data_IF_859998055009
#
_entry.id   IF_859998055009
#
_cell.length_a   1.000
_cell.length_b   1.000
_cell.length_c   1.000
_cell.angle_alpha   90.00
_cell.angle_beta   90.00
_cell.angle_gamma   90.00
#
_symmetry.space_group_name_H-M   'P 1'
#
loop_
_entity.id
_entity.type
_entity.pdbx_description
1 polymer ?
#
# COMPACT_ATOMS: atom_id res chain seq x y z
N UNK A 1 2.33 15.23 23.80
CA UNK A 1 4.04 14.83 22.86
C UNK A 1 3.83 13.60 22.80
N UNK A 2 3.95 13.14 21.42
CA UNK A 2 3.78 11.56 21.16
C UNK A 2 4.91 10.81 21.50
N UNK A 3 5.14 9.43 21.78
CA UNK A 3 6.54 9.06 22.31
C UNK A 3 6.92 8.55 21.46
N UNK A 4 6.97 9.07 19.97
CA UNK A 4 8.08 8.60 18.96
C UNK A 4 8.06 9.33 17.53
N UNK A 5 9.38 9.61 17.53
CA UNK A 5 9.42 10.62 15.97
C UNK A 5 8.87 9.37 14.68
N UNK A 6 8.01 9.61 13.95
CA UNK A 6 7.57 9.41 12.41
C UNK A 6 8.82 9.89 11.35
N UNK A 7 9.75 9.06 10.61
CA UNK A 7 10.14 9.73 9.47
C UNK A 7 9.79 9.42 8.39
N UNK A 8 8.94 9.95 7.86
CA UNK A 8 8.01 9.74 6.25
C UNK A 8 8.82 11.04 5.69
N UNK A 9 8.95 9.69 4.59
CA UNK A 9 10.08 10.15 3.15
C UNK A 9 8.94 11.18 2.45
N UNK A 10 8.00 11.85 1.90
CA UNK A 10 6.87 12.56 1.59
C UNK A 10 7.41 13.15 0.35
N UNK A 11 9.13 13.22 -0.01
CA UNK A 11 8.93 13.78 -1.36
C UNK A 11 8.55 13.30 -2.75
N UNK A 12 7.45 12.34 -2.45
CA UNK A 12 6.70 11.75 -3.95
C UNK A 12 5.34 11.70 -3.77
N UNK A 13 5.15 12.10 -2.68
CA UNK A 13 3.33 11.90 -1.89
C UNK A 13 2.87 13.03 -2.17
N UNK A 14 2.19 13.58 -3.55
CA UNK A 14 1.06 14.70 -3.34
C UNK A 14 -0.20 13.99 -3.11
N UNK A 15 -0.91 14.57 -2.44
CA UNK A 15 -2.20 14.44 -2.29
C UNK A 15 -2.98 13.35 -1.62
N UNK A 16 -4.56 13.50 -1.39
CA UNK A 16 -4.82 11.96 -0.39
C UNK A 16 -5.33 11.21 -1.04
N UNK A 17 -4.29 10.63 -2.18
CA UNK A 17 -4.02 9.65 -2.84
C UNK A 17 -3.65 8.70 -2.21
N UNK A 18 -3.06 8.99 -1.32
CA UNK A 18 -1.76 8.20 -0.77
C UNK A 18 -2.10 7.76 0.74
N UNK A 19 -3.48 7.80 1.01
CA UNK A 19 -4.07 7.28 2.53
C UNK A 19 -3.17 6.06 2.53
N UNK A 20 -3.98 5.30 2.00
CA UNK A 20 -3.44 3.53 2.10
C UNK A 20 -1.51 3.56 2.61
N UNK A 21 -1.13 3.83 1.10
CA UNK A 21 0.76 3.98 1.17
C UNK A 21 1.04 4.67 2.61
N UNK A 22 0.70 5.60 3.36
CA UNK A 22 1.26 6.56 4.55
C UNK A 22 0.69 5.30 5.53
N UNK A 23 -0.93 4.52 5.34
CA UNK A 23 -1.11 3.99 6.33
C UNK A 23 -0.09 2.84 6.85
N UNK A 24 -0.04 2.36 5.69
CA UNK A 24 1.17 1.32 5.37
C UNK A 24 2.16 1.57 6.04
N UNK A 25 3.12 2.72 5.75
CA UNK A 25 4.32 2.77 6.30
C UNK A 25 4.40 3.51 7.28
N UNK A 26 3.00 3.86 8.32
CA UNK A 26 3.21 4.17 9.60
C UNK A 26 3.33 2.52 10.33
N UNK A 27 2.22 1.88 9.53
CA UNK A 27 2.21 0.60 10.30
C UNK A 27 3.63 0.03 10.34
N UNK A 28 4.04 -0.51 9.67
CA UNK A 28 5.67 -0.79 9.45
C UNK A 28 6.55 -0.08 10.08
N UNK A 29 6.64 0.89 10.35
CA UNK A 29 7.42 1.74 11.12
C UNK A 29 7.02 1.40 12.81
N UNK A 30 5.98 1.39 12.91
CA UNK A 30 5.33 1.41 14.08
C UNK A 30 5.43 -0.65 14.21
N UNK A 31 5.77 -1.08 13.97
CA UNK A 31 5.82 -2.97 14.07
C UNK A 31 7.33 -3.29 14.49
N UNK A 32 7.31 -4.15 15.18
CA UNK A 32 8.70 -4.60 14.86
C UNK A 32 9.52 -5.68 13.57
N UNK A 33 7.88 -6.04 12.78
CA UNK A 33 9.00 -6.77 11.95
C UNK A 33 8.89 -5.72 10.30
N UNK A 34 8.94 -6.46 9.24
CA UNK A 34 8.51 -6.02 7.99
C UNK A 34 7.13 -6.54 7.50
N UNK A 35 5.95 -5.74 7.27
CA UNK A 35 4.71 -5.57 6.58
C UNK A 35 5.27 -5.77 5.09
N UNK A 36 5.99 -5.03 4.51
CA UNK A 36 6.42 -6.05 3.28
C UNK A 36 7.45 -7.28 3.03
N UNK A 37 7.95 -7.51 3.82
CA UNK A 37 8.59 -9.13 4.31
C UNK A 37 10.64 -8.15 3.14
N UNK A 38 10.56 -9.00 2.07
CA UNK A 38 11.87 -8.45 1.49
C UNK A 38 11.54 -7.71 -0.36
N UNK A 39 10.20 -7.45 -0.16
CA UNK A 39 9.65 -6.80 -1.23
C UNK A 39 9.40 -5.49 -1.50
N UNK A 40 9.88 -4.81 -2.26
CA UNK A 40 9.18 -3.35 -2.40
C UNK A 40 8.30 -3.52 -3.50
N UNK A 41 7.28 -3.01 -2.17
CA UNK A 41 5.98 -2.68 -2.87
C UNK A 41 5.27 -1.26 -2.44
N UNK A 42 4.74 -1.08 -3.81
CA UNK A 42 3.73 0.62 -3.80
C UNK A 42 2.15 0.16 -3.55
N UNK A 43 1.84 1.17 -3.21
CA UNK A 43 0.04 1.18 -2.87
C UNK A 43 -0.02 2.71 -3.17
N UNK A 44 -1.46 2.86 -3.89
CA UNK A 44 -1.99 3.97 -3.41
C UNK A 44 -4.13 3.93 -3.54
N UNK A 45 -4.28 4.73 -3.00
CA UNK A 45 -5.95 4.75 -2.79
C UNK A 45 -5.88 5.45 -1.16
N UNK A 46 -7.65 6.35 -1.37
CA UNK A 46 -8.05 7.05 0.04
C UNK A 46 -7.92 6.04 0.94
N UNK A 47 -7.95 6.38 2.02
CA UNK A 47 -8.00 5.42 3.79
C UNK A 47 -9.10 6.12 4.01
N UNK A 48 -10.48 5.92 4.45
CA UNK A 48 -11.24 6.19 5.42
C UNK A 48 -11.41 5.96 6.63
N UNK A 49 -11.99 6.43 7.93
CA UNK A 49 -12.08 6.36 9.28
C UNK A 49 -12.55 4.78 9.51
N UNK A 50 -13.19 4.01 8.50
CA UNK A 50 -13.91 2.80 8.45
C UNK A 50 -12.65 1.83 8.11
N UNK A 51 -11.73 2.12 7.19
CA UNK A 51 -10.55 1.93 6.85
C UNK A 51 -10.93 1.06 5.41
N UNK A 52 -11.86 1.60 4.67
CA UNK A 52 -12.31 0.85 3.62
C UNK A 52 -10.89 2.12 2.52
N UNK A 53 -10.79 1.62 1.43
CA UNK A 53 -10.28 1.81 0.25
C UNK A 53 -10.49 2.99 -0.98
N UNK A 54 -10.54 3.58 -0.75
CA UNK A 54 -11.20 4.32 -1.85
C UNK A 54 -10.20 4.71 -3.50
N UNK A 55 -10.95 4.96 -4.25
CA UNK A 55 -10.71 5.32 -5.62
C UNK A 55 -9.47 7.17 -6.16
N UNK A 56 -8.78 6.78 -6.94
CA UNK A 56 -7.59 7.94 -6.93
C UNK A 56 -7.40 7.81 -8.51
N UNK A 57 -7.17 9.48 -8.78
CA UNK A 57 -6.85 9.18 -10.59
C UNK A 57 -5.53 8.48 -10.60
N UNK A 58 -5.41 8.70 -11.85
CA UNK A 58 -3.92 8.70 -12.26
C UNK A 58 -3.27 7.29 -12.28
N UNK A 59 -4.42 6.26 -12.37
CA UNK A 59 -3.57 4.91 -11.93
C UNK A 59 -2.85 4.46 -12.99
N UNK A 60 -2.91 4.64 -14.55
CA UNK A 60 -1.71 4.59 -15.05
C UNK A 60 -0.62 4.93 -14.76
N UNK A 61 -0.26 6.44 -14.78
CA UNK A 61 0.65 6.90 -14.41
C UNK A 61 1.11 6.83 -13.27
N UNK A 62 0.72 6.31 -11.82
CA UNK A 62 1.11 5.86 -10.76
C UNK A 62 1.53 4.14 -11.36
N UNK A 63 1.26 3.43 -11.71
CA UNK A 63 1.51 2.21 -12.38
C UNK A 63 3.21 1.93 -13.27
N UNK A 64 3.03 3.03 -13.77
CA UNK A 64 4.54 3.25 -14.26
C UNK A 64 5.73 4.15 -13.36
N UNK A 65 5.61 4.57 -12.56
CA UNK A 65 5.90 5.12 -11.39
C UNK A 65 6.66 3.87 -10.84
N UNK A 66 5.87 3.35 -9.79
CA UNK A 66 5.74 1.72 -9.32
C UNK A 66 6.67 1.08 -9.80
N UNK A 67 6.42 0.66 -11.16
CA UNK A 67 7.51 -0.46 -11.91
C UNK A 67 8.88 0.80 -12.26
N UNK A 68 8.77 1.53 -12.61
CA UNK A 68 10.14 2.08 -12.56
C UNK A 68 10.95 2.85 -11.95
N UNK A 69 10.25 2.61 -10.44
CA UNK A 69 10.99 2.45 -8.60
C UNK A 69 11.56 1.02 -8.39
N UNK A 70 11.11 -0.10 -9.08
CA UNK A 70 11.62 -1.40 -8.88
C UNK A 70 10.43 -2.53 -7.99
N UNK A 71 9.26 -1.77 -7.93
CA UNK A 71 8.33 -2.47 -7.09
C UNK A 71 8.04 -3.55 -7.76
N UNK A 72 7.49 -4.64 -7.29
CA UNK A 72 7.29 -6.23 -7.63
C UNK A 72 5.52 -5.95 -7.22
N UNK A 73 5.30 -5.63 -6.59
CA UNK A 73 3.61 -5.26 -6.26
C UNK A 73 3.21 -3.73 -6.20
N UNK A 74 2.17 -3.65 -6.92
CA UNK A 74 1.40 -2.22 -6.94
C UNK A 74 0.24 -3.06 -6.39
N UNK A 75 -0.44 -1.70 -4.93
CA UNK A 75 -1.95 -2.11 -4.41
C UNK A 75 -2.54 -1.18 -5.11
N UNK A 76 -3.69 -1.40 -5.79
CA UNK A 76 -4.37 -0.36 -6.03
C UNK A 76 -6.16 -0.80 -5.15
N UNK A 77 -7.06 0.35 -5.57
CA UNK A 77 -8.43 -0.02 -4.95
C UNK A 77 -9.21 -0.48 -5.89
N UNK A 78 -10.04 -1.50 -5.14
CA UNK A 78 -11.02 -1.89 -6.01
C UNK A 78 -12.13 -1.44 -6.41
N UNK A 79 -12.41 -0.11 -6.14
CA UNK A 79 -13.18 0.65 -6.56
C UNK A 79 -12.65 1.30 -7.91
N UNK A 80 -11.52 1.36 -8.33
CA UNK A 80 -11.25 1.24 -10.03
C UNK A 80 -11.96 0.97 -10.98
N UNK A 81 -11.88 2.12 -11.80
CA UNK A 81 -12.73 1.54 -12.96
C UNK A 81 -11.60 0.60 -13.64
N UNK A 82 -12.57 -0.69 -14.42
CA UNK A 82 -11.70 -1.94 -15.00
C UNK A 82 -10.82 -2.20 -16.10
N UNK A 83 -11.16 -0.71 -16.39
CA UNK A 83 -10.06 0.12 -17.62
C UNK A 83 -8.81 0.54 -17.00
N UNK A 84 -8.62 1.18 -15.63
CA UNK A 84 -7.90 1.68 -14.74
C UNK A 84 -6.82 0.10 -14.07
N UNK A 85 -7.78 -0.93 -13.71
CA UNK A 85 -7.18 -1.94 -13.31
C UNK A 85 -6.46 -2.37 -14.38
N UNK A 86 -7.00 -3.13 -15.51
CA UNK A 86 -6.43 -3.56 -16.63
C UNK A 86 -5.26 -3.04 -17.24
N UNK A 87 -5.22 -1.21 -17.21
CA UNK A 87 -4.09 -0.45 -18.21
C UNK A 87 -2.52 -0.92 -17.28
N UNK A 88 -3.37 -0.60 -15.79
CA UNK A 88 -1.85 -1.30 -14.68
C UNK A 88 -1.50 -2.63 -14.86
N UNK A 89 -2.30 -3.59 -14.97
CA UNK A 89 -1.79 -5.14 -15.20
C UNK A 89 -0.85 -5.18 -16.71
N UNK A 90 -1.32 -4.73 -17.24
CA UNK A 90 -0.70 -4.34 -18.87
C UNK A 90 1.28 -3.68 -18.50
N UNK A 91 0.58 -2.25 -17.66
CA UNK A 91 1.87 -1.25 -17.53
C UNK A 91 2.99 -2.47 -16.54
N UNK A 92 2.37 -3.40 -15.56
CA UNK A 92 3.50 -4.04 -14.93
C UNK A 92 3.61 -4.80 -15.71
N UNK A 93 3.07 -5.69 -16.19
CA UNK A 93 3.94 -6.76 -17.13
C UNK A 93 4.13 -8.27 -16.15
N UNK A 94 5.13 -8.56 -16.61
CA UNK A 94 5.84 -9.46 -15.79
C UNK A 94 6.34 -8.82 -14.41
N UNK A 95 6.84 -7.59 -14.72
CA UNK A 95 8.11 -7.37 -13.78
C UNK A 95 7.29 -6.73 -12.43
N UNK A 96 6.07 -6.34 -12.38
CA UNK A 96 5.38 -5.97 -11.15
C UNK A 96 3.82 -6.57 -11.50
N UNK A 97 3.48 -7.19 -10.13
CA UNK A 97 2.14 -7.67 -9.87
C UNK A 97 1.38 -6.57 -9.67
N UNK A 98 0.28 -6.69 -9.73
CA UNK A 98 -0.96 -5.43 -9.29
C UNK A 98 -2.27 -6.20 -8.94
N UNK A 99 -2.45 -6.18 -7.22
CA UNK A 99 -3.41 -6.79 -6.87
C UNK A 99 -4.48 -6.00 -6.49
N UNK A 100 -5.83 -5.71 -6.66
CA UNK A 100 -7.16 -5.04 -6.03
C UNK A 100 -7.02 -4.97 -4.48
N UNK A 101 -6.98 -4.25 -3.65
CA UNK A 101 -8.13 -3.89 -2.16
C UNK A 101 -9.14 -3.13 -1.75
N UNK A 102 -10.11 -3.54 -1.63
CA UNK A 102 -11.12 -3.02 -1.27
C UNK A 102 -10.80 -2.27 0.66
N UNK A 103 -9.89 -2.50 1.40
CA UNK A 103 -10.22 -2.45 3.03
C UNK A 103 -8.49 -2.41 3.01
N UNK A 104 -8.30 -2.10 4.50
CA UNK A 104 -6.39 -2.18 4.83
C UNK A 104 -6.21 -3.91 5.27
N UNK A 105 -7.33 -4.38 5.65
CA UNK A 105 -6.90 -5.75 6.04
C UNK A 105 -7.05 -6.51 4.76
N UNK A 106 -7.52 -6.26 3.79
CA UNK A 106 -7.13 -6.97 2.15
C UNK A 106 -5.47 -6.36 1.80
N UNK A 107 -5.42 -5.57 2.12
CA UNK A 107 -3.63 -5.25 1.65
C UNK A 107 -2.76 -5.76 2.56
N UNK A 108 -3.35 -5.80 4.07
CA UNK A 108 -2.30 -6.61 5.23
C UNK A 108 -2.44 -8.10 5.32
N UNK A 109 -3.12 -8.78 4.49
CA UNK A 109 -3.31 -10.28 3.94
C UNK A 109 -2.99 -10.46 2.81
N UNK A 110 -2.58 -9.36 1.91
CA UNK A 110 -1.84 -9.86 0.49
C UNK A 110 -0.61 -9.72 0.80
N UNK A 111 0.33 -8.45 2.01
CA UNK A 111 1.56 -8.72 2.44
C UNK A 111 1.72 -9.33 3.01
N UNK A 112 1.17 -10.11 3.99
CA UNK A 112 1.26 -11.53 5.14
C UNK A 112 1.92 -12.72 3.84
N UNK A 113 0.74 -12.47 2.96
CA UNK A 113 1.54 -13.70 2.03
C UNK A 113 2.26 -13.56 1.04
N UNK A 114 3.00 -12.78 0.80
CA UNK A 114 3.76 -12.22 0.38
C UNK A 114 5.75 -12.50 1.50
N UNK A 115 5.37 -12.79 2.85
CA UNK A 115 6.00 -12.84 3.83
C UNK A 115 6.15 -12.14 4.57
N UNK A 116 5.18 -11.01 4.86
CA UNK A 116 4.99 -9.94 5.54
C UNK A 116 4.96 -10.25 6.92
N UNK A 117 5.16 -9.60 7.89
CA UNK A 117 5.09 -9.98 9.69
C UNK A 117 3.45 -9.41 10.03
N UNK A 118 2.87 -10.31 10.77
CA UNK A 118 1.98 -9.73 11.36
C UNK A 118 2.26 -8.31 12.07
N UNK A 119 1.10 -7.80 12.00
CA UNK A 119 1.16 -6.19 13.18
C UNK A 119 1.13 -7.06 14.37
N UNK A 120 1.66 -6.35 15.92
CA UNK A 120 1.47 -7.22 16.82
C UNK A 120 0.15 -6.57 16.99
N UNK A 121 -0.68 -7.93 18.11
CA UNK A 121 -1.30 -8.16 18.94
C UNK A 121 -1.68 -7.10 20.10
N UNK A 122 -2.54 -6.12 19.64
CA UNK A 122 -2.81 -5.43 20.81
C UNK A 122 -3.30 -5.76 21.82
N UNK A 123 -3.30 -7.82 21.81
CA UNK A 123 -3.92 -7.81 23.11
C UNK A 123 -2.23 -8.52 23.81
N UNK A 124 -1.89 -7.75 24.87
CA UNK A 124 -0.72 -8.74 26.20
C UNK A 124 0.37 -7.52 26.19
N UNK A 125 -0.01 -6.08 26.40
CA UNK A 125 0.99 -5.70 27.96
C UNK A 125 -0.03 -5.05 28.63
N UNK A 126 -0.09 -5.85 29.88
CA UNK A 126 -0.12 -5.23 30.83
C UNK A 126 0.47 -6.36 32.10
#
# INVERSE_FOLDING_TARGET
KTPFEVGIDTDSIGGPSAGLAFTLALLDELSKGSLTGKVKVAATGTINGDEAVGAVGAIPQKAIAARDSGAKLLLVPAAQSADDIAAARRIGGSRMRVETVASLQEALDILRGLGGDALPDSTNDE
#
